data_IF_871253023112
#
_entry.id   IF_871253023112
#
_cell.length_a   1.000
_cell.length_b   1.000
_cell.length_c   1.000
_cell.angle_alpha   90.00
_cell.angle_beta   90.00
_cell.angle_gamma   90.00
#
_symmetry.space_group_name_H-M   'P 1'
#
loop_
_entity.id
_entity.type
_entity.pdbx_description
1 polymer ?
#
# COMPACT_ATOMS: atom_id res chain seq x y z
N UNK A 1 41.02 -22.33 -55.80
CA UNK A 1 40.91 -20.33 -54.82
C UNK A 1 41.03 -21.20 -53.50
N UNK A 2 41.98 -20.66 -53.18
CA UNK A 2 42.55 -20.12 -51.45
C UNK A 2 41.94 -20.85 -50.46
N UNK A 3 42.61 -21.35 -49.29
CA UNK A 3 42.98 -21.29 -47.95
C UNK A 3 42.14 -20.38 -47.16
N UNK A 4 41.80 -20.95 -45.99
CA UNK A 4 42.10 -20.47 -44.58
C UNK A 4 41.10 -19.39 -44.17
N UNK A 5 40.31 -19.61 -43.29
CA UNK A 5 40.60 -19.06 -41.83
C UNK A 5 39.34 -18.68 -40.60
N UNK A 6 38.80 -19.76 -39.87
CA UNK A 6 38.35 -19.58 -39.20
C UNK A 6 38.88 -18.62 -37.86
N UNK A 7 38.60 -17.21 -38.01
CA UNK A 7 39.07 -16.56 -36.73
C UNK A 7 38.25 -16.09 -35.64
N UNK A 8 38.78 -16.08 -34.52
CA UNK A 8 38.06 -16.21 -33.49
C UNK A 8 37.59 -14.90 -32.62
N UNK A 9 36.29 -15.37 -32.39
CA UNK A 9 35.54 -14.66 -31.06
C UNK A 9 35.80 -13.24 -30.80
N UNK A 10 35.16 -12.06 -30.95
CA UNK A 10 35.09 -11.09 -29.85
C UNK A 10 33.85 -11.09 -30.09
N UNK A 11 32.92 -11.28 -28.60
CA UNK A 11 31.62 -10.46 -28.26
C UNK A 11 31.98 -9.31 -27.53
N UNK A 12 31.96 -8.32 -28.12
CA UNK A 12 32.16 -6.86 -27.41
C UNK A 12 30.45 -6.86 -26.91
N UNK A 13 29.91 -7.05 -25.53
CA UNK A 13 29.13 -6.76 -24.81
C UNK A 13 29.03 -5.29 -24.99
N UNK A 14 28.07 -4.53 -25.05
CA UNK A 14 27.78 -3.37 -24.96
C UNK A 14 28.24 -2.57 -23.83
N UNK A 15 28.95 -1.66 -23.08
CA UNK A 15 29.05 -0.75 -21.98
C UNK A 15 27.53 -0.25 -21.98
N UNK A 16 26.73 -1.08 -21.38
CA UNK A 16 25.79 -0.16 -20.41
C UNK A 16 26.76 0.89 -19.62
N UNK A 17 25.94 2.01 -20.04
CA UNK A 17 26.33 3.39 -19.07
C UNK A 17 25.55 2.85 -17.40
N UNK A 18 26.35 3.78 -16.53
CA UNK A 18 25.69 3.55 -15.35
C UNK A 18 24.79 4.34 -15.46
N UNK A 19 23.25 4.29 -15.24
CA UNK A 19 22.49 4.80 -14.84
C UNK A 19 22.48 5.60 -13.49
N UNK A 20 22.82 6.63 -14.18
CA UNK A 20 22.71 7.49 -12.39
C UNK A 20 21.92 7.40 -12.13
N UNK A 21 20.72 6.87 -11.04
CA UNK A 21 19.08 6.75 -10.80
C UNK A 21 20.11 8.42 -9.66
N UNK A 22 19.17 9.09 -10.47
CA UNK A 22 18.84 10.55 -9.38
C UNK A 22 17.31 10.39 -8.96
N UNK A 23 17.61 9.86 -7.57
CA UNK A 23 16.13 9.71 -6.71
C UNK A 23 15.80 11.07 -6.30
N UNK A 24 14.94 11.21 -7.15
CA UNK A 24 14.62 12.99 -6.83
C UNK A 24 13.11 12.31 -5.79
N UNK A 25 13.69 13.62 -4.50
CA UNK A 25 12.24 13.87 -3.43
C UNK A 25 11.24 13.09 -3.33
N UNK A 26 10.34 12.53 -2.34
CA UNK A 26 8.95 12.26 -2.63
C UNK A 26 7.99 11.75 -3.21
N UNK A 27 8.61 10.64 -3.98
CA UNK A 27 8.18 9.65 -4.72
C UNK A 27 6.86 8.42 -3.81
N UNK A 28 6.27 8.56 -4.17
CA UNK A 28 4.63 7.64 -4.18
C UNK A 28 4.89 6.19 -4.40
N UNK A 29 6.33 6.02 -4.71
CA UNK A 29 7.25 4.78 -5.03
C UNK A 29 7.20 3.79 -4.17
N UNK A 30 7.71 4.51 -2.92
CA UNK A 30 7.49 3.32 -1.54
C UNK A 30 6.73 3.05 -0.88
N UNK A 31 5.94 3.59 -0.83
CA UNK A 31 3.83 3.26 -0.87
C UNK A 31 3.63 1.79 -1.85
N UNK A 32 4.05 2.40 -2.94
CA UNK A 32 3.42 1.04 -4.03
C UNK A 32 4.51 -0.10 -3.87
N UNK A 33 5.73 0.27 -3.93
CA UNK A 33 6.53 -1.04 -3.01
C UNK A 33 5.88 -1.98 -1.89
N UNK A 34 5.33 -0.97 -0.72
CA UNK A 34 4.75 -1.66 0.22
C UNK A 34 3.50 -2.56 -0.10
N UNK A 35 2.73 -1.57 -1.02
CA UNK A 35 1.44 -2.63 -1.78
C UNK A 35 1.74 -4.08 -2.70
N UNK A 36 3.04 -3.16 -3.16
CA UNK A 36 3.36 -5.28 -3.88
C UNK A 36 4.34 -5.79 -3.23
N UNK A 37 4.26 -6.22 -2.24
CA UNK A 37 4.66 -7.06 -1.23
C UNK A 37 3.52 -7.55 -1.06
N UNK A 38 2.25 -7.30 -1.13
CA UNK A 38 1.16 -7.92 -0.84
C UNK A 38 0.33 -8.84 -1.92
N UNK A 39 1.50 -8.90 -3.03
CA UNK A 39 1.30 -10.15 -3.77
C UNK A 39 1.64 -11.27 -3.41
N UNK A 40 1.05 -12.14 -3.51
CA UNK A 40 1.45 -13.77 -2.85
C UNK A 40 1.33 -13.72 -1.28
N UNK A 41 1.19 -12.69 -0.50
CA UNK A 41 0.69 -12.60 0.42
C UNK A 41 -0.31 -12.81 1.11
N UNK A 42 -1.62 -11.44 0.27
CA UNK A 42 -2.75 -11.45 0.81
C UNK A 42 -3.14 -12.50 -0.41
N UNK A 43 -3.71 -13.37 0.11
CA UNK A 43 -4.03 -14.59 -0.87
C UNK A 43 -6.07 -14.94 -0.65
N UNK A 44 -6.31 -14.61 0.24
CA UNK A 44 -8.19 -14.49 0.23
C UNK A 44 -8.74 -13.18 0.39
N UNK A 45 -9.57 -12.62 -0.21
CA UNK A 45 -10.66 -12.25 0.00
C UNK A 45 -11.92 -11.70 0.68
N UNK A 46 -11.37 -11.51 2.26
CA UNK A 46 -11.87 -11.80 3.47
C UNK A 46 -13.17 -10.18 3.93
N UNK A 47 -14.34 -9.98 3.58
CA UNK A 47 -14.98 -8.75 4.23
C UNK A 47 -15.26 -9.17 5.21
N UNK A 48 -15.23 -10.03 6.11
CA UNK A 48 -15.65 -10.14 7.52
C UNK A 48 -15.60 -8.98 8.49
N UNK A 49 -16.32 -9.18 9.53
CA UNK A 49 -15.79 -7.91 10.98
C UNK A 49 -15.32 -9.29 11.79
N UNK A 50 -13.71 -8.55 11.84
CA UNK A 50 -13.15 -8.98 13.16
C UNK A 50 -12.60 -8.02 14.02
N UNK A 51 -12.49 -8.37 15.32
CA UNK A 51 -11.83 -7.68 16.30
C UNK A 51 -9.97 -7.54 16.07
N UNK A 52 -9.70 -6.18 15.90
CA UNK A 52 -8.62 -5.48 15.96
C UNK A 52 -7.91 -5.08 17.01
N UNK A 53 -6.98 -5.29 17.24
CA UNK A 53 -6.14 -4.02 18.30
C UNK A 53 -6.31 -3.10 17.69
N UNK A 54 -5.87 -2.02 18.59
CA UNK A 54 -5.68 -0.72 18.20
C UNK A 54 -5.41 0.46 19.09
N UNK A 55 -4.06 1.04 18.86
CA UNK A 55 -3.30 0.84 17.12
C UNK A 55 -2.95 0.36 16.77
N UNK A 56 -2.91 -0.05 15.53
CA UNK A 56 -1.98 -0.87 14.71
C UNK A 56 -2.30 -2.38 15.13
N UNK A 57 -3.77 -2.61 14.33
CA UNK A 57 -4.56 -3.92 14.49
C UNK A 57 -4.61 -4.08 13.02
N UNK A 58 -4.32 -5.29 12.60
CA UNK A 58 -4.62 -5.83 11.18
C UNK A 58 -5.13 -7.12 11.31
N UNK A 59 -6.07 -7.77 10.28
CA UNK A 59 -6.19 -8.72 9.87
C UNK A 59 -5.44 -10.05 9.56
N UNK A 60 -5.43 -11.10 9.76
CA UNK A 60 -4.41 -12.25 9.17
C UNK A 60 -3.99 -11.78 8.04
N UNK A 61 -2.44 -12.24 7.33
CA UNK A 61 -1.96 -11.76 7.28
C UNK A 61 -2.32 -12.06 5.13
N UNK A 62 -2.48 -13.66 5.30
CA UNK A 62 -2.90 -14.13 4.16
C UNK A 62 -4.96 -13.47 3.91
N UNK A 63 -5.51 -12.95 3.96
CA UNK A 63 -6.83 -12.16 4.13
C UNK A 63 -6.44 -10.61 3.99
N UNK A 64 -7.74 -9.91 3.61
CA UNK A 64 -8.17 -8.52 3.72
C UNK A 64 -8.96 -8.40 2.48
N UNK A 65 -9.24 -7.07 2.59
CA UNK A 65 -10.10 -6.61 1.24
C UNK A 65 -9.22 -5.29 0.74
N UNK A 66 -9.85 -4.64 -0.27
CA UNK A 66 -8.89 -3.52 -0.93
C UNK A 66 -7.95 -2.56 0.21
N UNK A 67 -8.94 -1.91 0.76
CA UNK A 67 -8.02 -1.00 2.19
C UNK A 67 -6.89 -1.56 2.80
N UNK A 68 -7.43 -2.82 2.79
CA UNK A 68 -6.06 -3.86 4.09
C UNK A 68 -4.43 -3.49 3.34
N UNK A 69 -4.95 -3.63 2.00
CA UNK A 69 -3.63 -3.53 0.85
C UNK A 69 -3.32 -2.00 1.08
N UNK A 70 -3.87 -0.98 1.32
CA UNK A 70 -3.38 0.48 1.42
C UNK A 70 -2.92 0.58 2.69
N UNK A 71 -3.82 0.54 4.11
CA UNK A 71 -3.04 0.02 5.25
C UNK A 71 -2.06 -0.22 5.38
N UNK A 72 -1.72 -1.50 4.84
CA UNK A 72 -0.42 -2.78 4.80
C UNK A 72 0.93 -1.48 3.84
N UNK A 73 0.24 -0.98 2.70
CA UNK A 73 1.68 -0.20 2.15
C UNK A 73 2.18 1.18 2.99
N UNK A 74 0.80 1.83 3.98
CA UNK A 74 1.40 2.76 4.56
C UNK A 74 2.17 2.74 5.85
N UNK A 75 1.90 0.94 6.17
CA UNK A 75 2.87 0.77 7.50
C UNK A 75 3.66 0.53 7.23
N UNK A 76 4.33 -0.04 6.06
CA UNK A 76 5.66 0.18 5.33
C UNK A 76 6.27 1.24 5.68
N UNK A 77 5.76 2.05 5.55
CA UNK A 77 6.19 3.46 6.00
C UNK A 77 5.98 4.30 6.72
N UNK A 78 5.87 3.56 8.23
CA UNK A 78 5.26 3.43 9.52
C UNK A 78 4.37 4.51 9.75
N UNK A 79 3.24 5.09 8.37
CA UNK A 79 1.93 5.60 8.78
C UNK A 79 1.18 4.43 9.28
N UNK A 80 0.65 4.73 10.08
CA UNK A 80 -0.86 3.64 10.73
C UNK A 80 -2.00 4.44 10.31
N UNK A 81 -2.78 4.26 8.94
CA UNK A 81 -4.14 5.04 8.60
C UNK A 81 -5.33 4.18 9.83
N UNK A 82 -5.48 3.60 10.13
CA UNK A 82 -6.31 2.90 11.24
C UNK A 82 -6.50 3.85 12.04
N UNK A 83 -5.06 4.14 12.99
CA UNK A 83 -5.12 5.45 13.67
C UNK A 83 -5.53 7.34 13.44
N UNK A 84 -4.74 7.45 11.79
CA UNK A 84 -5.33 8.51 11.61
C UNK A 84 -6.76 8.48 11.05
N UNK A 85 -7.27 7.36 10.27
CA UNK A 85 -8.52 7.88 10.23
C UNK A 85 -9.73 8.11 11.94
N UNK A 86 -9.54 6.88 11.94
CA UNK A 86 -10.56 7.19 13.76
C UNK A 86 -9.73 8.08 14.67
N UNK A 87 -8.59 8.60 14.52
CA UNK A 87 -8.99 10.21 15.38
C UNK A 87 -9.64 11.09 14.31
N UNK A 88 -9.29 11.61 13.14
CA UNK A 88 -9.87 12.58 12.97
C UNK A 88 -11.55 12.07 12.96
N UNK A 89 -11.80 10.87 12.39
CA UNK A 89 -13.54 10.64 12.87
C UNK A 89 -13.92 10.69 14.28
N UNK A 90 -13.31 10.70 15.21
CA UNK A 90 -13.80 10.85 16.82
C UNK A 90 -13.73 12.58 17.19
N UNK A 91 -13.15 13.10 16.05
CA UNK A 91 -13.37 14.70 16.09
C UNK A 91 -14.61 15.01 15.63
N UNK A 92 -14.76 14.37 14.33
CA UNK A 92 -15.25 14.87 13.28
C UNK A 92 -16.71 14.03 12.67
N UNK A 93 -16.56 13.44 13.53
CA UNK A 93 -17.63 12.21 13.28
C UNK A 93 -18.85 12.90 11.77
N UNK A 94 -19.81 13.85 12.33
CA UNK A 94 -20.93 13.75 11.25
C UNK A 94 -20.15 14.22 10.42
N UNK A 95 -18.95 14.62 9.79
CA UNK A 95 -18.45 14.54 8.58
C UNK A 95 -18.36 13.71 7.87
N UNK A 96 -18.51 12.73 8.33
CA UNK A 96 -18.63 10.67 7.25
C UNK A 96 -19.24 10.23 7.09
N UNK A 97 -19.51 9.80 6.07
CA UNK A 97 -20.76 9.04 5.66
C UNK A 97 -21.31 8.16 6.53
N UNK A 98 -22.62 8.75 6.96
CA UNK A 98 -23.78 8.01 8.16
C UNK A 98 -24.29 7.06 7.46
N UNK A 99 -23.67 5.79 6.82
CA UNK A 99 -24.13 4.76 6.10
C UNK A 99 -24.10 3.90 6.96
N UNK A 100 -23.68 3.40 8.08
CA UNK A 100 -23.98 2.24 9.01
C UNK A 100 -24.60 2.53 10.45
N UNK A 101 -25.18 3.71 10.73
CA UNK A 101 -25.94 3.70 11.11
C UNK A 101 -25.62 3.76 13.13
N UNK A 102 -24.39 4.36 13.03
CA UNK A 102 -23.44 4.18 14.52
C UNK A 102 -23.54 5.68 14.46
N UNK A 103 -23.76 5.39 15.83
CA UNK A 103 -23.50 7.01 16.71
C UNK A 103 -22.37 7.08 16.89
N UNK A 104 -21.18 7.05 16.83
CA UNK A 104 -19.58 6.64 17.24
C UNK A 104 -18.75 6.31 16.46
N UNK A 105 -17.97 6.74 16.11
CA UNK A 105 -16.62 5.94 15.35
C UNK A 105 -16.30 4.39 15.76
N UNK A 106 -15.51 4.04 15.31
CA UNK A 106 -15.35 2.43 15.32
C UNK A 106 -14.34 2.28 15.06
N UNK A 107 -13.01 2.28 16.03
CA UNK A 107 -11.42 1.63 15.74
C UNK A 107 -11.18 0.55 14.99
N UNK A 108 -12.49 -0.61 15.31
CA UNK A 108 -12.33 -2.03 14.58
C UNK A 108 -12.74 -1.91 13.10
N UNK A 109 -13.30 -0.59 12.44
CA UNK A 109 -13.76 -0.86 11.27
C UNK A 109 -13.28 0.21 10.10
N UNK A 110 -13.08 1.49 10.77
CA UNK A 110 -13.37 2.88 10.68
C UNK A 110 -12.62 2.70 9.49
N UNK A 111 -11.12 2.61 8.91
CA UNK A 111 -10.02 2.65 8.24
C UNK A 111 -10.72 1.48 6.61
N UNK A 112 -11.03 0.25 7.36
CA UNK A 112 -11.65 -0.50 6.44
C UNK A 112 -12.74 -0.43 5.91
N UNK A 113 -13.28 1.06 5.95
CA UNK A 113 -14.58 1.50 4.76
C UNK A 113 -14.25 2.59 4.44
N UNK A 114 -14.28 1.75 2.23
CA UNK A 114 -13.85 2.81 1.69
C UNK A 114 -14.32 4.52 1.91
N UNK A 115 -15.30 4.90 1.74
CA UNK A 115 -15.34 6.01 1.61
C UNK A 115 -15.19 6.80 2.97
N UNK A 116 -15.04 6.10 4.28
CA UNK A 116 -14.08 6.87 5.43
C UNK A 116 -12.81 7.11 4.67
N UNK A 117 -11.92 5.87 3.85
CA UNK A 117 -10.88 6.77 3.43
C UNK A 117 -10.53 8.18 2.10
N UNK A 118 -11.83 7.90 1.53
CA UNK A 118 -12.01 9.03 0.64
C UNK A 118 -12.30 10.10 1.41
N UNK A 119 -13.08 10.48 2.45
CA UNK A 119 -13.46 12.05 3.17
C UNK A 119 -12.68 11.96 3.96
N UNK A 120 -11.32 10.85 4.57
CA UNK A 120 -10.42 11.22 5.51
C UNK A 120 -9.27 12.27 4.38
N UNK A 121 -8.79 11.40 3.36
CA UNK A 121 -7.49 11.80 1.87
C UNK A 121 -7.99 13.21 1.71
N UNK A 122 -9.42 13.44 1.77
CA UNK A 122 -10.20 14.47 1.18
C UNK A 122 -9.75 16.14 1.99
N UNK A 123 -10.12 15.41 2.96
CA UNK A 123 -9.79 16.65 4.45
C UNK A 123 -8.55 16.71 4.82
N UNK A 124 -7.42 15.61 4.15
CA UNK A 124 -5.93 16.04 4.63
C UNK A 124 -5.00 15.97 2.94
N UNK A 125 -5.59 17.18 2.04
CA UNK A 125 -4.76 16.94 0.79
C UNK A 125 -3.21 17.78 0.87
#
# INVERSE_FOLDING_TARGET
SLLTAFTSHSLKSPAVPPTVVQIQANTNLAIADGARQQIGSTLFYDPAYVQLTYPGGDVPQERGVCSDVVIRALRSQKVDLQKLVHEDMAKNFAEYPQKWQLKRPDSNIDHRRVPNLETWFTRHD
#
